data_IF_048834780616
#
_entry.id   IF_048834780616
#
_cell.length_a   1.000
_cell.length_b   1.000
_cell.length_c   1.000
_cell.angle_alpha   90.00
_cell.angle_beta   90.00
_cell.angle_gamma   90.00
#
_symmetry.space_group_name_H-M   'P 1'
#
loop_
_entity.id
_entity.type
_entity.pdbx_description
1 polymer ?
#
# COMPACT_ATOMS: atom_id res chain seq x y z
N UNK A 1 17.97 -19.60 11.72
CA UNK A 1 18.23 -18.52 10.61
C UNK A 1 17.66 -17.26 11.76
N UNK A 2 17.95 -15.79 11.89
CA UNK A 2 16.94 -14.73 11.72
C UNK A 2 15.73 -14.57 10.46
N UNK A 3 14.47 -14.56 10.82
CA UNK A 3 13.45 -14.36 9.56
C UNK A 3 14.06 -13.48 8.98
N UNK A 4 14.30 -13.21 7.60
CA UNK A 4 14.72 -11.53 7.03
C UNK A 4 13.52 -11.21 7.35
N UNK A 5 13.06 -9.63 8.14
CA UNK A 5 12.05 -8.98 7.91
C UNK A 5 12.10 -8.10 7.11
N UNK A 6 10.72 -8.85 6.40
CA UNK A 6 10.07 -8.12 4.88
C UNK A 6 10.20 -6.88 4.57
N UNK A 7 10.80 -6.22 3.47
CA UNK A 7 10.61 -4.98 3.00
C UNK A 7 9.24 -4.17 2.63
N UNK A 8 9.06 -3.17 3.57
CA UNK A 8 7.99 -2.59 2.88
C UNK A 8 8.06 -1.89 1.76
N UNK A 9 6.74 -1.80 1.09
CA UNK A 9 7.05 -1.11 0.05
C UNK A 9 5.28 -1.14 -0.37
N UNK A 10 4.98 0.13 -1.10
CA UNK A 10 4.04 1.43 -0.81
C UNK A 10 3.57 1.29 -2.28
N UNK A 11 2.81 1.20 -2.93
CA UNK A 11 2.17 1.06 -3.91
C UNK A 11 1.37 2.49 -4.51
N UNK A 12 2.06 3.77 -4.75
CA UNK A 12 1.55 4.96 -5.48
C UNK A 12 1.20 5.02 -6.39
N UNK A 13 0.45 6.21 -7.12
CA UNK A 13 -0.23 6.62 -8.34
C UNK A 13 -1.38 7.03 -8.73
N UNK A 14 -1.67 7.71 -9.74
CA UNK A 14 -3.00 8.43 -10.10
C UNK A 14 -4.20 7.27 -9.93
N UNK A 15 -5.62 8.17 -9.43
CA UNK A 15 -7.11 6.76 -9.86
C UNK A 15 -6.37 6.61 -11.16
N UNK A 16 -7.12 5.36 -11.21
CA UNK A 16 -7.48 4.39 -12.21
C UNK A 16 -6.22 3.69 -12.96
N UNK A 17 -5.28 4.09 -12.44
CA UNK A 17 -3.72 4.06 -13.04
C UNK A 17 -3.28 2.42 -13.13
N UNK A 18 -4.25 1.44 -12.48
CA UNK A 18 -4.00 -0.13 -12.58
C UNK A 18 -3.21 -0.69 -11.25
N UNK A 19 -3.03 0.57 -10.19
CA UNK A 19 -2.45 0.21 -9.02
C UNK A 19 -3.12 -1.28 -8.31
N UNK A 20 -4.35 -1.32 -8.16
CA UNK A 20 -4.95 -2.69 -7.60
C UNK A 20 -4.90 -3.67 -8.30
N UNK A 21 -5.08 -3.76 -9.95
CA UNK A 21 -4.88 -4.87 -10.57
C UNK A 21 -2.95 -5.37 -10.21
N UNK A 22 -2.04 -4.61 -10.24
CA UNK A 22 -0.79 -5.18 -9.66
C UNK A 22 -0.43 -5.52 -8.42
N UNK A 23 -1.31 -5.23 -7.37
CA UNK A 23 -1.42 -5.14 -5.99
C UNK A 23 -1.38 -6.67 -6.10
N UNK A 24 -2.68 -6.78 -6.66
CA UNK A 24 -3.59 -8.45 -6.58
C UNK A 24 -2.59 -9.73 -7.59
N UNK A 25 -2.18 -9.25 -8.22
CA UNK A 25 -1.00 -9.92 -9.20
C UNK A 25 0.31 -10.15 -8.40
N UNK A 26 0.97 -9.25 -7.40
CA UNK A 26 1.62 -9.56 -6.40
C UNK A 26 1.42 -10.59 -5.22
N UNK A 27 0.60 -10.00 -4.68
CA UNK A 27 0.15 -10.64 -2.94
C UNK A 27 -0.66 -12.06 -3.89
N UNK A 28 -1.62 -12.08 -4.47
CA UNK A 28 -2.64 -13.25 -5.00
C UNK A 28 -3.90 -12.61 -3.86
N UNK A 29 -4.16 -14.76 -3.02
CA UNK A 29 -5.07 -14.52 -1.99
C UNK A 29 -4.19 -13.78 -0.42
N UNK A 30 -2.62 -13.67 -0.41
CA UNK A 30 -1.60 -13.07 0.76
C UNK A 30 -2.30 -11.67 0.71
N UNK A 31 -3.52 -11.31 1.08
CA UNK A 31 -3.77 -9.83 1.53
C UNK A 31 -4.90 -9.85 1.94
N UNK A 32 -4.97 -8.22 3.35
CA UNK A 32 -5.73 -8.15 4.13
C UNK A 32 -6.49 -6.64 3.59
N UNK A 33 -7.79 -6.31 3.96
CA UNK A 33 -8.38 -5.13 3.46
C UNK A 33 -9.07 -5.13 5.36
N UNK A 34 -8.47 -3.92 5.75
CA UNK A 34 -9.02 -2.87 6.53
C UNK A 34 -9.70 -1.17 6.35
N UNK A 35 -9.85 -0.81 7.70
CA UNK A 35 -9.84 0.53 6.98
C UNK A 35 -8.76 1.43 7.85
N UNK A 36 -8.22 2.46 7.55
CA UNK A 36 -7.50 3.78 8.36
C UNK A 36 -7.93 3.69 9.49
N UNK A 37 -7.57 3.98 10.93
CA UNK A 37 -7.86 4.09 12.04
C UNK A 37 -8.46 6.06 11.67
N UNK A 38 -9.88 5.99 12.32
CA UNK A 38 -10.51 6.88 12.36
C UNK A 38 -10.86 7.34 10.89
N UNK A 39 -10.89 6.90 9.98
CA UNK A 39 -11.46 6.95 8.72
C UNK A 39 -12.22 5.88 7.78
N UNK A 40 -13.21 6.13 7.00
CA UNK A 40 -13.41 4.72 5.87
C UNK A 40 -12.52 4.57 5.09
N UNK A 41 -11.42 5.30 4.96
CA UNK A 41 -10.52 5.03 3.85
C UNK A 41 -10.05 3.45 4.09
N UNK A 42 -10.23 2.89 3.02
CA UNK A 42 -10.22 1.37 2.79
C UNK A 42 -8.63 1.08 2.89
N UNK A 43 -7.67 0.55 3.92
CA UNK A 43 -6.40 -0.06 3.65
C UNK A 43 -6.19 -1.34 3.26
N UNK A 44 -5.16 -1.58 2.21
CA UNK A 44 -5.05 -3.13 1.65
C UNK A 44 -3.36 -3.19 1.59
N UNK A 45 -3.48 -4.35 2.54
CA UNK A 45 -2.26 -4.68 2.86
C UNK A 45 -1.86 -6.27 2.18
N UNK A 46 -0.79 -7.11 1.61
CA UNK A 46 -0.28 -8.36 1.82
C UNK A 46 1.36 -8.38 1.06
N UNK A 47 1.14 -9.62 0.95
CA UNK A 47 2.38 -9.92 1.06
C UNK A 47 3.68 -11.24 -0.06
N UNK A 48 4.51 -11.20 -0.46
CA UNK A 48 4.83 -11.98 -1.54
C UNK A 48 6.36 -12.01 -1.46
N UNK A 49 6.79 -13.07 -2.50
CA UNK A 49 8.56 -12.90 -2.47
C UNK A 49 9.00 -12.59 -3.74
N UNK A 50 9.14 -12.10 -4.55
CA UNK A 50 10.32 -11.29 -5.31
C UNK A 50 10.84 -12.66 -5.99
N UNK A 51 10.96 -12.93 -7.78
CA UNK A 51 11.63 -13.63 -8.06
C UNK A 51 12.99 -13.87 -7.35
N UNK A 52 13.83 -12.99 -6.72
CA UNK A 52 15.30 -13.09 -6.40
C UNK A 52 14.83 -13.45 -5.08
N UNK A 53 14.09 -13.85 -4.66
CA UNK A 53 13.58 -14.63 -3.08
C UNK A 53 13.77 -13.71 -2.26
N UNK A 54 13.13 -12.22 -2.39
CA UNK A 54 12.88 -11.17 -0.92
C UNK A 54 12.12 -11.42 -0.46
N UNK A 55 11.67 -11.58 0.20
CA UNK A 55 10.19 -10.93 1.24
C UNK A 55 9.97 -9.33 1.09
N UNK A 56 8.58 -9.42 1.05
CA UNK A 56 7.77 -7.48 0.59
C UNK A 56 6.18 -8.12 1.26
N UNK A 57 6.41 -6.68 2.08
CA UNK A 57 5.20 -6.60 2.46
C UNK A 57 4.47 -5.33 1.72
N UNK A 58 3.29 -4.90 0.81
CA UNK A 58 2.98 -4.37 -0.17
C UNK A 58 1.51 -3.53 0.78
N UNK A 59 1.61 -2.37 0.49
CA UNK A 59 0.70 -1.60 0.96
C UNK A 59 -0.43 -1.16 -0.37
N UNK A 60 -1.63 -0.92 -0.79
CA UNK A 60 -1.79 -0.14 -1.81
C UNK A 60 -2.20 1.22 -0.77
N UNK A 61 -2.32 2.26 -1.82
CA UNK A 61 -2.06 3.78 -1.20
C UNK A 61 -3.24 3.93 -2.09
N UNK A 62 -4.43 4.80 -1.54
CA UNK A 62 -5.68 5.38 -2.36
C UNK A 62 -4.78 6.31 -3.55
N UNK A 63 -5.47 6.52 -4.59
CA UNK A 63 -4.74 6.93 -5.80
C UNK A 63 -5.03 8.95 -5.77
N UNK A 64 -3.83 9.36 -5.93
CA UNK A 64 -3.71 10.73 -5.53
C UNK A 64 -2.92 11.41 -6.99
N UNK A 65 -3.11 12.22 -7.49
CA UNK A 65 -3.02 13.31 -8.69
C UNK A 65 -2.07 14.21 -8.05
N UNK A 66 -2.03 14.55 -6.62
CA UNK A 66 -0.83 15.31 -6.08
C UNK A 66 -0.42 14.81 -4.33
N UNK A 67 0.45 15.26 -4.15
CA UNK A 67 0.88 15.24 -2.74
C UNK A 67 0.19 16.36 -1.77
N UNK A 68 -0.66 17.57 -2.39
CA UNK A 68 -1.10 18.50 -1.66
C UNK A 68 -2.67 17.91 -1.95
N UNK A 69 -2.57 17.28 -0.81
CA UNK A 69 -4.04 16.54 -0.55
C UNK A 69 -5.01 17.51 -0.19
N UNK A 70 -6.02 17.26 -1.42
CA UNK A 70 -7.63 18.04 -1.74
C UNK A 70 -8.65 16.83 -1.32
N UNK A 71 -8.29 15.53 -0.55
CA UNK A 71 -9.51 14.76 -0.30
C UNK A 71 -9.13 13.62 1.08
N UNK A 72 -9.59 13.29 1.73
CA UNK A 72 -9.23 12.31 2.75
C UNK A 72 -8.15 11.31 2.34
N UNK A 73 -8.55 10.26 1.19
CA UNK A 73 -7.69 9.50 0.55
C UNK A 73 -6.50 9.72 0.28
N UNK A 74 -6.63 11.50 -0.76
CA UNK A 74 -5.27 11.87 -0.95
C UNK A 74 -4.30 12.40 0.35
N UNK A 75 -4.97 12.68 1.55
CA UNK A 75 -4.30 12.91 3.16
C UNK A 75 -3.04 11.17 3.05
N UNK A 76 -4.10 10.29 3.49
CA UNK A 76 -4.07 9.09 4.03
C UNK A 76 -2.68 8.71 2.69
N UNK A 77 -2.95 8.89 1.30
CA UNK A 77 -1.40 8.54 0.77
C UNK A 77 -0.12 9.60 1.14
N UNK A 78 -0.42 10.74 1.29
CA UNK A 78 0.38 11.83 1.47
C UNK A 78 1.30 11.61 2.89
N UNK A 79 0.20 10.91 4.48
CA UNK A 79 0.39 11.09 5.52
C UNK A 79 1.50 9.36 5.42
N UNK A 80 1.19 8.73 4.78
CA UNK A 80 1.76 7.10 4.69
C UNK A 80 3.17 7.65 4.16
N UNK A 81 3.30 8.29 3.41
CA UNK A 81 4.51 8.70 2.35
C UNK A 81 5.47 9.47 3.43
N UNK A 82 4.94 10.47 4.36
CA UNK A 82 5.55 11.30 5.07
C UNK A 82 5.71 10.56 6.60
N UNK A 83 5.36 9.35 6.51
CA UNK A 83 5.86 8.59 7.74
C UNK A 83 4.83 8.99 9.20
N UNK A 84 3.65 10.03 8.97
CA UNK A 84 3.16 10.38 10.16
C UNK A 84 1.71 9.57 9.62
N UNK A 85 1.45 8.51 9.21
CA UNK A 85 0.36 7.39 9.35
C UNK A 85 1.29 6.55 8.84
N UNK A 86 0.95 4.72 9.77
CA UNK A 86 1.10 3.40 9.28
C UNK A 86 -0.11 2.81 8.50
#
# INVERSE_FOLDING_TARGET
>A
MSPAIPMRLALVGNPNCGKTALFNRLTGARQKVANYAGVTVERKEGQFTSAAGRAYQVIDLPGAYSLNAMTPDEAITRDVLFGTRA
#
